data_IF_119898827849
#
_entry.id   IF_119898827849
#
_cell.length_a   1.000
_cell.length_b   1.000
_cell.length_c   1.000
_cell.angle_alpha   90.00
_cell.angle_beta   90.00
_cell.angle_gamma   90.00
#
_symmetry.space_group_name_H-M   'P 1'
#
loop_
_entity.id
_entity.type
_entity.pdbx_description
1 polymer ?
#
# COMPACT_ATOMS: atom_id res chain seq x y z
N UNK A 1 23.99 -31.31 11.01
CA UNK A 1 22.95 -30.75 11.33
C UNK A 1 23.15 -29.64 12.54
N UNK A 2 22.97 -28.59 12.66
CA UNK A 2 23.03 -27.61 14.02
C UNK A 2 21.96 -26.44 13.51
N UNK A 3 20.84 -26.34 13.95
CA UNK A 3 19.77 -25.60 13.66
C UNK A 3 19.90 -24.24 14.30
N UNK A 4 20.27 -23.31 13.43
CA UNK A 4 20.00 -21.58 14.03
C UNK A 4 18.38 -21.81 14.67
N UNK A 5 18.34 -21.42 15.83
CA UNK A 5 16.81 -21.48 16.71
C UNK A 5 16.81 -19.91 16.89
N UNK A 6 15.61 -20.26 15.61
CA UNK A 6 14.74 -18.48 15.49
C UNK A 6 13.94 -18.89 16.46
N UNK A 7 14.14 -17.67 17.67
CA UNK A 7 13.11 -16.86 18.06
C UNK A 7 11.83 -16.32 17.75
N UNK A 8 10.72 -16.76 17.78
CA UNK A 8 9.42 -15.91 17.45
C UNK A 8 9.30 -15.93 18.53
N UNK A 9 8.96 -14.53 18.63
CA UNK A 9 8.30 -13.96 19.55
C UNK A 9 6.46 -13.90 19.53
N UNK A 10 6.06 -14.73 20.57
CA UNK A 10 4.66 -15.29 20.63
C UNK A 10 3.68 -14.64 21.57
N UNK A 11 2.44 -14.77 21.13
CA UNK A 11 1.39 -14.23 22.26
C UNK A 11 1.49 -14.70 23.22
N UNK A 12 2.54 -15.39 24.25
CA UNK A 12 3.04 -16.11 25.26
C UNK A 12 3.75 -15.40 26.12
N UNK A 13 4.88 -14.37 24.89
CA UNK A 13 5.88 -13.84 25.46
C UNK A 13 5.25 -12.36 25.91
N UNK A 14 4.15 -11.96 25.02
CA UNK A 14 3.54 -10.70 25.05
C UNK A 14 2.64 -10.82 26.23
N UNK A 15 2.06 -12.19 26.85
CA UNK A 15 0.57 -12.32 28.27
C UNK A 15 2.03 -11.82 29.13
N UNK A 16 3.26 -12.19 29.34
CA UNK A 16 4.22 -12.70 30.24
C UNK A 16 4.58 -11.12 30.49
N UNK A 17 4.94 -10.54 29.61
CA UNK A 17 5.95 -9.23 29.82
C UNK A 17 4.66 -8.26 30.51
N UNK A 18 3.28 -8.36 29.96
CA UNK A 18 2.04 -7.68 29.93
C UNK A 18 1.81 -8.02 31.80
N UNK A 19 2.01 -9.34 31.99
CA UNK A 19 1.71 -9.79 33.29
C UNK A 19 2.50 -9.15 34.75
N UNK A 20 4.53 -8.96 33.86
CA UNK A 20 5.13 -8.45 35.14
C UNK A 20 5.13 -6.72 34.90
N UNK A 21 4.62 -5.99 34.24
CA UNK A 21 4.40 -4.47 34.04
C UNK A 21 3.66 -4.60 35.22
N UNK A 22 2.40 -5.00 34.75
CA UNK A 22 1.10 -4.96 35.80
C UNK A 22 1.27 -5.06 37.29
N UNK A 23 1.72 -6.52 37.18
CA UNK A 23 2.31 -6.78 38.72
C UNK A 23 3.52 -5.41 39.26
N UNK A 24 4.39 -4.90 38.75
CA UNK A 24 5.12 -4.02 39.25
C UNK A 24 4.14 -2.50 39.12
N UNK A 25 3.12 -2.27 38.26
CA UNK A 25 2.25 -1.68 38.56
C UNK A 25 1.69 -1.12 39.83
N UNK A 26 1.01 -2.75 40.48
CA UNK A 26 0.67 -2.60 41.68
C UNK A 26 1.48 -2.17 43.09
N UNK A 27 3.00 -2.28 42.84
CA UNK A 27 3.81 -2.65 43.88
C UNK A 27 3.70 -1.25 43.69
N UNK A 28 3.71 -0.17 43.35
CA UNK A 28 4.11 1.31 42.87
C UNK A 28 4.86 1.88 42.45
N UNK A 29 5.45 0.76 41.72
CA UNK A 29 7.01 0.92 41.10
C UNK A 29 6.69 1.89 39.57
N UNK A 30 6.06 2.23 39.22
CA UNK A 30 5.75 3.03 38.61
C UNK A 30 5.23 4.86 38.60
N UNK A 31 6.22 5.58 39.65
CA UNK A 31 5.78 6.95 39.79
C UNK A 31 6.05 7.64 38.66
N UNK A 32 5.10 8.87 38.52
CA UNK A 32 4.72 9.75 37.42
C UNK A 32 4.61 8.83 35.74
N UNK A 33 4.66 7.68 35.88
CA UNK A 33 3.80 7.10 34.75
C UNK A 33 5.11 6.17 34.08
N UNK A 34 6.18 6.27 35.00
CA UNK A 34 7.65 5.56 34.56
C UNK A 34 7.96 4.85 35.73
N UNK A 35 8.70 3.49 35.16
CA UNK A 35 8.96 1.94 36.06
C UNK A 35 10.53 2.55 36.46
N UNK A 36 10.65 2.41 37.99
CA UNK A 36 11.99 2.36 38.71
C UNK A 36 12.25 1.74 38.51
N UNK A 37 13.98 1.53 39.03
CA UNK A 37 14.91 0.07 38.45
C UNK A 37 14.65 -0.78 38.89
N UNK A 38 14.02 -0.48 40.44
CA UNK A 38 13.80 -1.82 41.20
C UNK A 38 12.19 -2.91 40.50
N UNK A 39 11.61 -1.87 39.28
CA UNK A 39 10.87 -2.28 38.62
C UNK A 39 11.45 -3.17 37.55
N UNK A 40 12.07 -3.10 37.00
CA UNK A 40 13.17 -3.25 36.18
C UNK A 40 13.81 -4.82 36.20
N UNK A 41 14.79 -4.60 37.28
CA UNK A 41 15.27 -5.53 38.31
C UNK A 41 14.53 -6.62 38.51
N UNK A 42 13.48 -6.32 39.14
CA UNK A 42 11.74 -7.33 39.18
C UNK A 42 11.85 -8.24 37.95
N UNK A 43 11.18 -7.45 37.28
CA UNK A 43 11.03 -8.01 35.63
C UNK A 43 12.03 -8.74 35.24
N UNK A 44 13.12 -8.56 35.10
CA UNK A 44 14.38 -9.44 34.78
C UNK A 44 14.76 -10.49 35.64
N UNK A 45 15.01 -10.55 36.56
CA UNK A 45 14.99 -11.38 37.52
C UNK A 45 14.02 -12.49 38.13
N UNK A 46 13.02 -11.77 37.65
CA UNK A 46 11.60 -13.31 37.77
C UNK A 46 12.13 -14.36 36.63
N UNK A 47 12.77 -14.30 35.58
CA UNK A 47 12.15 -15.18 34.95
C UNK A 47 14.11 -15.03 33.77
N UNK A 48 15.22 -16.16 33.96
CA UNK A 48 16.04 -16.21 33.72
C UNK A 48 16.34 -16.73 32.07
N UNK A 49 14.69 -17.42 31.50
CA UNK A 49 14.94 -17.06 29.90
C UNK A 49 14.85 -15.49 29.54
N UNK A 50 14.79 -14.60 29.84
CA UNK A 50 14.63 -13.79 29.31
C UNK A 50 15.59 -12.88 28.90
N UNK A 51 17.35 -13.06 29.31
CA UNK A 51 17.65 -13.15 28.99
C UNK A 51 18.96 -13.42 27.76
N UNK A 52 18.29 -14.68 27.21
CA UNK A 52 18.41 -15.37 26.32
C UNK A 52 18.05 -14.55 24.99
N UNK A 53 17.43 -13.50 24.87
CA UNK A 53 16.46 -12.76 24.18
C UNK A 53 17.17 -11.91 23.64
N UNK A 54 18.17 -10.78 24.59
CA UNK A 54 18.51 -9.37 24.28
C UNK A 54 19.85 -9.40 23.11
N UNK A 55 20.08 -10.27 22.93
CA UNK A 55 21.52 -10.78 21.76
C UNK A 55 21.18 -10.76 20.26
N UNK A 56 20.10 -10.63 19.77
CA UNK A 56 19.37 -11.34 18.35
C UNK A 56 19.22 -9.66 17.60
N UNK A 57 19.61 -9.35 16.64
CA UNK A 57 19.31 -8.17 15.61
C UNK A 57 17.18 -8.29 15.73
N UNK A 58 17.17 -7.55 16.28
CA UNK A 58 15.60 -6.96 15.78
C UNK A 58 15.18 -6.93 14.34
N UNK A 59 14.44 -7.84 14.14
CA UNK A 59 13.98 -8.25 12.55
C UNK A 59 12.59 -7.11 12.42
N UNK A 60 11.86 -6.97 13.34
CA UNK A 60 10.61 -6.36 13.53
C UNK A 60 10.07 -5.39 14.32
N UNK A 61 10.20 -3.92 13.75
CA UNK A 61 9.63 -2.81 13.74
C UNK A 61 8.31 -2.95 13.53
N UNK A 62 7.79 -3.55 12.48
CA UNK A 62 5.86 -3.22 12.45
C UNK A 62 5.49 -3.68 13.59
N UNK A 63 5.61 -4.87 14.48
CA UNK A 63 4.76 -5.19 15.36
C UNK A 63 4.95 -4.44 16.63
N UNK A 64 5.75 -3.53 16.89
CA UNK A 64 5.45 -2.57 18.15
C UNK A 64 4.49 -1.33 17.66
N UNK A 65 5.14 -1.39 16.18
CA UNK A 65 3.77 -0.27 15.85
C UNK A 65 2.19 -0.69 15.57
N UNK A 66 2.05 -2.22 15.63
CA UNK A 66 0.76 -2.77 15.13
C UNK A 66 -0.34 -2.33 17.14
N UNK A 67 1.01 -2.48 18.07
CA UNK A 67 0.17 -2.51 19.66
C UNK A 67 -0.30 -1.21 20.10
N UNK A 68 0.81 -0.23 19.44
CA UNK A 68 0.84 0.93 19.43
C UNK A 68 -0.58 1.51 19.48
N UNK A 69 -0.96 0.99 17.68
CA UNK A 69 -2.13 1.27 16.42
C UNK A 69 -3.43 0.79 17.05
N UNK A 70 -3.30 -0.28 18.35
CA UNK A 70 -4.64 -0.72 19.19
C UNK A 70 -5.32 0.22 20.03
N UNK A 71 -4.31 1.00 20.72
CA UNK A 71 -4.55 2.19 21.36
C UNK A 71 -5.51 3.60 21.13
N UNK A 72 -4.81 4.00 19.61
CA UNK A 72 -4.87 5.38 19.16
C UNK A 72 -5.67 5.45 18.09
N UNK A 73 -7.12 5.08 17.81
CA UNK A 73 -8.51 4.94 17.03
C UNK A 73 -7.88 6.02 15.56
N UNK A 74 -7.98 5.16 14.40
CA UNK A 74 -8.34 5.62 13.30
C UNK A 74 -7.81 6.77 12.21
N UNK A 75 -7.87 8.03 13.15
CA UNK A 75 -6.73 8.84 12.17
C UNK A 75 -5.20 8.99 11.90
N UNK A 76 -4.64 7.30 12.26
CA UNK A 76 -3.28 7.86 13.07
C UNK A 76 -2.70 6.77 11.64
N UNK A 77 -3.44 5.44 11.18
CA UNK A 77 -3.01 4.55 10.41
C UNK A 77 -2.41 5.32 8.62
N UNK A 78 -3.00 6.17 8.08
CA UNK A 78 -2.67 7.10 6.94
C UNK A 78 -1.40 7.73 7.32
N UNK A 79 -1.05 8.68 8.76
CA UNK A 79 0.47 9.17 8.52
C UNK A 79 1.21 8.27 8.90
N UNK A 80 1.44 7.12 10.04
CA UNK A 80 2.21 6.46 10.00
C UNK A 80 3.30 5.47 9.03
N UNK A 81 2.59 5.27 7.59
CA UNK A 81 3.15 4.71 7.08
C UNK A 81 3.56 5.16 5.30
N UNK A 82 2.74 6.33 5.33
CA UNK A 82 2.81 7.03 4.34
C UNK A 82 4.54 8.24 4.42
N UNK A 83 4.54 8.74 5.89
CA UNK A 83 5.53 10.23 6.42
C UNK A 83 4.65 11.17 6.12
N UNK A 84 3.09 10.87 5.87
CA UNK A 84 1.49 12.34 5.69
C UNK A 84 1.88 13.49 6.87
N UNK A 85 2.30 14.06 6.42
CA UNK A 85 2.43 15.94 7.27
C UNK A 85 0.70 15.65 7.52
N UNK A 86 0.14 15.76 8.65
CA UNK A 86 -1.38 15.90 8.83
C UNK A 86 -2.07 17.00 7.74
N UNK A 87 -2.82 16.51 6.76
CA UNK A 87 -3.08 17.08 5.79
C UNK A 87 -4.72 17.84 6.41
N UNK A 88 -4.71 18.59 6.89
CA UNK A 88 -5.99 19.73 7.08
C UNK A 88 -6.28 19.86 5.11
N UNK A 89 -6.04 19.07 4.76
CA UNK A 89 -6.92 19.24 3.06
C UNK A 89 -8.65 19.49 3.32
N UNK A 90 -8.47 20.47 2.81
CA UNK A 90 -9.93 20.94 2.69
C UNK A 90 -10.43 20.31 1.40
N UNK A 91 -11.25 19.45 1.80
CA UNK A 91 -11.38 18.35 0.69
C UNK A 91 -11.98 19.21 -0.85
N UNK A 92 -12.71 20.87 -0.26
CA UNK A 92 -13.39 21.70 -1.29
C UNK A 92 -12.25 22.20 -2.01
N UNK A 93 -11.01 21.82 -2.19
CA UNK A 93 -10.35 22.68 -2.98
C UNK A 93 -9.55 21.76 -4.31
N UNK A 94 -9.89 20.56 -4.12
CA UNK A 94 -9.37 19.11 -4.63
C UNK A 94 -10.19 18.76 -6.16
N UNK A 95 -11.77 19.91 -6.26
CA UNK A 95 -12.11 18.91 -6.93
C UNK A 95 -12.29 19.87 -8.32
N UNK A 96 -11.94 19.68 -9.44
CA UNK A 96 -12.13 20.16 -10.71
C UNK A 96 -12.91 19.90 -11.30
N UNK A 97 -14.33 20.65 -10.99
CA UNK A 97 -15.32 20.33 -12.09
C UNK A 97 -15.30 20.43 -13.61
N UNK A 98 -14.53 21.18 -13.97
CA UNK A 98 -14.08 21.64 -15.50
C UNK A 98 -13.63 20.46 -16.28
N UNK A 99 -13.20 19.38 -15.62
CA UNK A 99 -12.94 18.45 -16.71
C UNK A 99 -14.03 17.28 -16.74
N UNK A 100 -14.71 17.42 -16.07
CA UNK A 100 -15.89 16.52 -16.52
C UNK A 100 -16.99 17.06 -17.57
N UNK A 101 -16.91 16.34 -18.60
CA UNK A 101 -18.22 17.09 -19.50
C UNK A 101 -19.50 16.36 -19.33
N UNK A 102 -20.26 16.67 -18.71
CA UNK A 102 -21.47 16.36 -18.88
C UNK A 102 -22.20 16.28 -20.27
N UNK A 103 -22.67 14.87 -20.97
CA UNK A 103 -23.20 14.37 -21.33
C UNK A 103 -24.60 14.47 -21.50
N UNK A 104 -25.64 15.04 -20.83
CA UNK A 104 -26.85 14.62 -20.27
C UNK A 104 -27.65 13.83 -21.55
N UNK A 105 -27.66 12.42 -20.65
CA UNK A 105 -28.94 11.08 -21.22
C UNK A 105 -28.31 10.00 -21.35
N UNK A 106 -28.42 9.27 -19.80
CA UNK A 106 -28.40 8.16 -19.61
C UNK A 106 -28.29 8.25 -18.56
N UNK A 107 -29.43 7.11 -17.67
CA UNK A 107 -29.35 7.39 -15.86
C UNK A 107 -28.51 5.84 -15.94
N UNK A 108 -27.22 6.07 -15.64
CA UNK A 108 -26.23 4.86 -15.33
C UNK A 108 -25.81 4.89 -14.34
N UNK A 109 -26.23 3.40 -13.82
CA UNK A 109 -26.36 2.81 -11.95
C UNK A 109 -24.71 2.63 -12.33
N UNK A 110 -24.47 2.74 -10.73
CA UNK A 110 -23.43 2.20 -10.07
C UNK A 110 -22.91 0.33 -10.27
N UNK A 111 -21.67 -0.05 -10.42
CA UNK A 111 -21.39 -1.60 -10.08
C UNK A 111 -21.89 -1.96 -9.25
N UNK A 112 -22.79 -2.88 -9.05
CA UNK A 112 -23.23 -3.32 -7.90
C UNK A 112 -22.16 -4.90 -7.68
N UNK A 113 -22.11 -5.18 -8.69
CA UNK A 113 -21.40 -6.66 -9.05
C UNK A 113 -20.72 -6.62 -10.43
N UNK A 114 -19.59 -7.93 -10.73
CA UNK A 114 -18.86 -8.27 -11.53
C UNK A 114 -19.22 -9.95 -11.52
N UNK A 115 -19.18 -10.22 -12.85
CA UNK A 115 -18.73 -11.42 -12.95
C UNK A 115 -17.84 -11.72 -14.22
N UNK A 116 -17.11 -12.72 -14.16
CA UNK A 116 -16.09 -13.24 -14.83
C UNK A 116 -15.79 -14.73 -15.08
N UNK A 117 -16.38 -14.79 -16.42
CA UNK A 117 -16.34 -15.86 -17.66
C UNK A 117 -14.89 -16.78 -17.59
N UNK A 118 -14.92 -18.17 -17.51
CA UNK A 118 -14.00 -18.75 -17.64
C UNK A 118 -12.97 -18.53 -18.92
N UNK A 119 -14.06 -18.09 -19.88
CA UNK A 119 -12.93 -17.21 -21.26
C UNK A 119 -11.84 -16.57 -20.51
N UNK A 120 -11.85 -15.70 -20.01
CA UNK A 120 -10.91 -14.45 -19.43
C UNK A 120 -9.90 -15.22 -18.79
N UNK A 121 -10.24 -15.94 -17.48
CA UNK A 121 -9.35 -16.79 -16.54
C UNK A 121 -8.34 -17.26 -17.08
N UNK A 122 -8.96 -18.84 -17.80
CA UNK A 122 -8.42 -19.73 -18.11
C UNK A 122 -7.55 -19.66 -19.68
N UNK A 123 -5.93 -20.01 -19.58
CA UNK A 123 -5.89 -20.63 -20.78
C UNK A 123 -6.37 -21.28 -21.74
N UNK A 124 -6.54 -20.61 -23.50
CA UNK A 124 -6.69 -21.58 -23.96
C UNK A 124 -5.68 -22.94 -24.37
N UNK A 125 -4.78 -23.09 -23.83
CA UNK A 125 -3.89 -24.25 -23.68
C UNK A 125 -4.39 -25.16 -23.15
N UNK A 126 -3.63 -26.14 -23.33
CA UNK A 126 -4.59 -27.81 -23.09
C UNK A 126 -4.46 -27.98 -21.91
N UNK A 127 -3.63 -27.22 -20.72
CA UNK A 127 -4.01 -27.44 -19.50
C UNK A 127 -4.86 -26.55 -18.47
N UNK A 128 -5.14 -26.99 -17.35
CA UNK A 128 -5.99 -26.14 -16.38
C UNK A 128 -4.93 -25.22 -15.58
N UNK A 129 -4.43 -23.69 -16.34
CA UNK A 129 -3.78 -22.95 -15.56
C UNK A 129 -4.27 -21.36 -15.56
N UNK A 130 -4.33 -20.23 -15.14
CA UNK A 130 -4.86 -19.42 -14.77
C UNK A 130 -4.12 -18.42 -15.85
N UNK A 131 -4.50 -17.88 -16.60
CA UNK A 131 -3.72 -16.14 -16.98
C UNK A 131 -3.12 -15.49 -15.87
N UNK A 132 -1.71 -14.98 -16.08
CA UNK A 132 -1.21 -14.47 -15.35
C UNK A 132 -1.70 -13.27 -14.78
N UNK A 133 -2.89 -12.48 -15.75
CA UNK A 133 -3.22 -10.94 -15.45
C UNK A 133 -4.51 -11.36 -14.51
N UNK A 134 -4.80 -12.42 -14.62
CA UNK A 134 -6.33 -12.53 -14.02
C UNK A 134 -5.94 -13.28 -12.51
N UNK A 135 -4.66 -13.63 -12.32
CA UNK A 135 -4.51 -14.01 -10.62
C UNK A 135 -4.59 -12.28 -10.06
N UNK A 136 -3.79 -11.61 -11.01
CA UNK A 136 -3.74 -10.44 -10.73
C UNK A 136 -4.69 -9.22 -10.15
N UNK A 137 -5.69 -9.56 -10.80
CA UNK A 137 -7.38 -8.57 -11.19
C UNK A 137 -7.99 -9.42 -10.02
N UNK A 138 -8.04 -10.65 -9.54
CA UNK A 138 -8.68 -11.57 -9.03
C UNK A 138 -8.28 -11.04 -7.55
N UNK A 139 -7.05 -10.42 -7.11
CA UNK A 139 -6.50 -10.24 -5.74
C UNK A 139 -7.33 -8.63 -5.90
N UNK A 140 -7.20 -7.99 -6.86
CA UNK A 140 -7.19 -7.08 -6.56
C UNK A 140 -9.26 -6.70 -6.09
N UNK A 141 -9.95 -7.22 -7.31
CA UNK A 141 -11.28 -7.98 -6.38
C UNK A 141 -11.76 -8.09 -5.54
N UNK A 142 -11.09 -8.67 -4.76
CA UNK A 142 -11.64 -9.16 -3.40
C UNK A 142 -11.61 -8.69 -2.20
N UNK A 143 -11.51 -7.22 -2.13
CA UNK A 143 -11.21 -6.27 -1.14
C UNK A 143 -12.14 -5.35 -1.81
N UNK A 144 -13.18 -5.11 -2.70
CA UNK A 144 -13.61 -4.07 -3.60
C UNK A 144 -15.20 -3.83 -3.12
N UNK A 145 -15.79 -4.87 -2.04
CA UNK A 145 -17.07 -4.60 -1.67
C UNK A 145 -18.36 -4.99 -2.88
N UNK A 146 -17.91 -5.42 -3.91
CA UNK A 146 -18.75 -5.44 -4.98
C UNK A 146 -19.22 -7.32 -4.37
N UNK A 147 -20.19 -7.47 -5.38
CA UNK A 147 -20.73 -9.10 -5.66
C UNK A 147 -19.69 -9.60 -6.72
N UNK A 148 -18.87 -10.40 -6.71
CA UNK A 148 -17.81 -11.03 -7.53
C UNK A 148 -18.66 -12.87 -7.64
N UNK A 149 -18.40 -13.22 -9.04
CA UNK A 149 -18.44 -14.46 -9.45
C UNK A 149 -17.85 -15.08 -10.49
N UNK A 150 -17.41 -16.16 -10.40
CA UNK A 150 -16.69 -16.64 -11.79
C UNK A 150 -17.94 -18.06 -12.39
N UNK A 151 -18.02 -17.49 -13.96
CA UNK A 151 -19.31 -18.41 -14.34
C UNK A 151 -18.45 -19.38 -15.30
N UNK A 152 -19.00 -20.61 -15.47
CA UNK A 152 -18.17 -21.33 -16.64
C UNK A 152 -19.74 -22.44 -17.28
N UNK A 153 -19.02 -22.63 -18.51
CA UNK A 153 -19.94 -23.41 -18.98
C UNK A 153 -20.06 -24.89 -18.92
N UNK A 154 -21.25 -25.56 -18.97
CA UNK A 154 -21.41 -26.67 -17.97
C UNK A 154 -20.43 -27.69 -19.23
N UNK A 155 -19.76 -27.19 -20.70
CA UNK A 155 -19.05 -28.08 -21.35
C UNK A 155 -17.32 -27.70 -21.06
N UNK A 156 -17.15 -27.61 -19.67
CA UNK A 156 -15.72 -27.64 -19.97
C UNK A 156 -15.54 -28.36 -18.72
N UNK A 157 -14.01 -28.94 -19.30
CA UNK A 157 -13.43 -29.93 -18.97
C UNK A 157 -13.20 -29.37 -17.01
N UNK A 158 -13.39 -30.65 -16.64
CA UNK A 158 -13.34 -31.06 -15.03
C UNK A 158 -12.66 -30.20 -14.49
N UNK A 159 -10.59 -30.47 -14.93
CA UNK A 159 -9.74 -30.01 -14.14
C UNK A 159 -9.59 -28.11 -14.20
N UNK A 160 -10.35 -28.17 -15.01
CA UNK A 160 -10.69 -26.59 -15.42
C UNK A 160 -11.32 -25.96 -14.62
N UNK A 161 -12.89 -26.63 -14.53
CA UNK A 161 -13.69 -26.05 -13.58
C UNK A 161 -13.43 -26.36 -11.97
N UNK A 162 -12.27 -27.40 -11.43
CA UNK A 162 -11.92 -27.35 -10.29
C UNK A 162 -10.74 -26.33 -10.09
N UNK A 163 -9.88 -25.75 -11.14
CA UNK A 163 -9.33 -25.15 -10.78
C UNK A 163 -10.38 -23.28 -10.61
N UNK A 164 -11.32 -23.37 -11.04
CA UNK A 164 -12.00 -22.26 -11.40
C UNK A 164 -13.08 -21.78 -9.68
N UNK A 165 -13.53 -23.26 -9.44
CA UNK A 165 -14.07 -23.92 -7.76
C UNK A 165 -13.03 -23.35 -6.86
N UNK A 166 -11.85 -23.71 -7.26
CA UNK A 166 -10.88 -23.58 -6.00
C UNK A 166 -10.40 -22.29 -6.02
N UNK A 167 -10.45 -21.02 -7.16
CA UNK A 167 -10.17 -19.50 -7.15
C UNK A 167 -11.43 -19.13 -6.65
N UNK A 168 -12.33 -19.33 -7.04
CA UNK A 168 -13.57 -19.01 -6.27
C UNK A 168 -13.74 -18.71 -4.62
N UNK A 169 -13.40 -19.98 -4.35
CA UNK A 169 -13.51 -20.47 -2.76
C UNK A 169 -12.41 -19.69 -2.39
N UNK A 170 -10.79 -19.09 -2.95
CA UNK A 170 -9.51 -18.63 -2.39
C UNK A 170 -10.07 -17.28 -2.26
N UNK A 171 -10.80 -16.63 -3.27
CA UNK A 171 -10.90 -15.49 -3.43
C UNK A 171 -12.68 -15.01 -2.87
N UNK A 172 -13.23 -15.75 -2.60
CA UNK A 172 -14.45 -15.61 -1.65
C UNK A 172 -15.77 -15.36 -2.59
N UNK A 173 -15.24 -15.70 -3.64
CA UNK A 173 -16.34 -15.12 -4.97
C UNK A 173 -17.08 -16.49 -5.25
N UNK A 174 -18.43 -16.21 -5.47
CA UNK A 174 -20.01 -16.78 -6.23
C UNK A 174 -19.06 -18.02 -7.39
N UNK A 175 -19.79 -18.81 -7.69
CA UNK A 175 -19.66 -19.72 -8.47
C UNK A 175 -20.63 -20.23 -9.43
N UNK A 176 -21.10 -19.93 -11.01
CA UNK A 176 -22.11 -19.97 -11.16
C UNK A 176 -21.50 -20.82 -12.57
N UNK A 177 -23.00 -21.44 -12.97
CA UNK A 177 -23.07 -22.22 -14.06
C UNK A 177 -23.98 -21.78 -14.99
N UNK A 178 -23.62 -21.31 -16.22
CA UNK A 178 -24.27 -20.85 -17.12
C UNK A 178 -23.72 -21.52 -18.63
N UNK A 179 -25.38 -21.98 -18.94
CA UNK A 179 -25.35 -22.62 -20.31
C UNK A 179 -25.72 -21.56 -21.50
N UNK A 180 -25.01 -21.73 -22.26
CA UNK A 180 -24.74 -20.85 -23.57
C UNK A 180 -26.29 -20.89 -24.04
N UNK A 181 -26.69 -21.71 -24.34
CA UNK A 181 -28.59 -22.25 -24.63
C UNK A 181 -29.53 -21.39 -23.80
N UNK A 182 -29.22 -21.00 -22.81
CA UNK A 182 -30.28 -19.82 -21.69
C UNK A 182 -29.69 -19.00 -20.96
N UNK A 183 -29.87 -18.23 -20.78
CA UNK A 183 -29.59 -17.16 -20.25
C UNK A 183 -30.38 -16.48 -19.00
N UNK A 184 -32.05 -17.16 -19.40
CA UNK A 184 -32.93 -16.88 -18.36
C UNK A 184 -32.82 -17.41 -17.10
N UNK A 185 -32.22 -18.94 -17.26
CA UNK A 185 -32.02 -19.24 -15.80
C UNK A 185 -30.35 -19.06 -15.37
N UNK A 186 -29.60 -17.99 -16.06
CA UNK A 186 -28.68 -17.36 -15.57
C UNK A 186 -28.95 -16.02 -14.60
N UNK A 187 -29.95 -15.34 -15.22
CA UNK A 187 -30.44 -14.41 -14.30
C UNK A 187 -31.12 -15.08 -13.01
N UNK A 188 -31.94 -15.98 -13.21
CA UNK A 188 -32.96 -16.41 -11.67
C UNK A 188 -31.28 -17.25 -10.36
N UNK A 189 -30.46 -17.46 -11.57
CA UNK A 189 -29.75 -18.28 -10.32
C UNK A 189 -28.87 -17.01 -9.60
N UNK A 190 -28.42 -15.90 -10.39
CA UNK A 190 -27.58 -14.45 -9.72
C UNK A 190 -28.80 -14.22 -9.09
N UNK A 191 -30.25 -14.12 -9.09
CA UNK A 191 -30.81 -13.17 -8.37
C UNK A 191 -31.35 -13.38 -7.01
N UNK A 192 -30.83 -15.05 -7.44
CA UNK A 192 -31.64 -15.74 -6.14
C UNK A 192 -30.15 -15.73 -5.32
N UNK A 193 -29.22 -15.80 -5.57
CA UNK A 193 -27.54 -15.75 -4.99
C UNK A 193 -27.58 -14.36 -4.16
N UNK A 194 -27.67 -13.37 -5.09
CA UNK A 194 -27.29 -11.98 -4.84
C UNK A 194 -28.42 -10.98 -4.76
N UNK A 195 -29.69 -11.60 -4.78
CA UNK A 195 -30.73 -10.77 -4.17
C UNK A 195 -30.89 -9.12 -5.16
N UNK A 196 -31.14 -8.35 -4.50
CA UNK A 196 -31.13 -6.81 -4.62
C UNK A 196 -29.14 -6.38 -4.65
N UNK A 197 -28.75 -6.40 -5.50
CA UNK A 197 -27.59 -5.64 -5.57
C UNK A 197 -27.26 -4.35 -5.33
N UNK A 198 -28.26 -3.35 -5.52
CA UNK A 198 -28.26 -1.76 -5.62
C UNK A 198 -27.55 -1.24 -6.76
N UNK A 199 -27.64 -2.09 -8.36
CA UNK A 199 -26.84 -1.40 -9.15
C UNK A 199 -26.48 -2.43 -10.07
N UNK A 200 -25.86 -2.11 -11.37
CA UNK A 200 -25.65 -3.09 -12.51
C UNK A 200 -25.23 -4.10 -12.14
N UNK A 201 -24.90 -5.21 -12.68
CA UNK A 201 -23.88 -6.37 -13.30
C UNK A 201 -22.85 -6.20 -14.22
N UNK A 202 -21.34 -6.06 -14.00
CA UNK A 202 -20.62 -6.78 -15.51
C UNK A 202 -20.24 -7.80 -15.45
N UNK A 203 -20.62 -8.58 -16.86
CA UNK A 203 -20.26 -9.60 -17.18
C UNK A 203 -19.18 -9.63 -17.93
N UNK A 204 -17.99 -9.87 -17.79
CA UNK A 204 -16.76 -9.85 -18.23
C UNK A 204 -16.47 -11.42 -19.31
N UNK A 205 -16.39 -11.41 -20.76
CA UNK A 205 -16.43 -12.65 -21.33
C UNK A 205 -15.15 -12.26 -22.58
N UNK A 206 -14.45 -12.95 -23.21
CA UNK A 206 -13.95 -13.18 -24.14
C UNK A 206 -14.57 -12.99 -25.79
N UNK A 207 -13.73 -12.30 -26.74
CA UNK A 207 -14.14 -11.87 -28.18
C UNK A 207 -14.96 -13.49 -28.67
N UNK A 208 -14.22 -14.55 -28.08
CA UNK A 208 -14.71 -15.42 -29.24
C UNK A 208 -15.83 -15.99 -28.68
N UNK A 209 -16.97 -15.38 -27.67
CA UNK A 209 -18.23 -16.02 -27.36
C UNK A 209 -19.22 -15.22 -27.74
N UNK A 210 -19.23 -14.43 -28.92
CA UNK A 210 -20.04 -13.48 -29.42
C UNK A 210 -21.52 -13.70 -29.48
N UNK A 211 -22.16 -15.15 -29.44
CA UNK A 211 -23.31 -15.66 -29.70
C UNK A 211 -23.72 -15.35 -28.46
N UNK A 212 -23.36 -14.95 -27.58
CA UNK A 212 -23.93 -14.19 -25.85
C UNK A 212 -24.51 -13.03 -25.25
N UNK A 213 -23.86 -12.13 -26.75
CA UNK A 213 -23.92 -11.01 -26.47
C UNK A 213 -25.62 -10.02 -26.78
N UNK A 214 -26.27 -10.77 -27.58
CA UNK A 214 -27.34 -10.14 -27.99
C UNK A 214 -28.65 -10.78 -26.81
N UNK A 215 -28.73 -11.94 -25.93
CA UNK A 215 -29.22 -12.29 -25.07
C UNK A 215 -28.98 -11.39 -23.89
N UNK A 216 -27.69 -11.39 -23.27
CA UNK A 216 -27.08 -10.85 -22.32
C UNK A 216 -27.89 -9.56 -22.05
N UNK A 217 -27.68 -8.59 -23.25
CA UNK A 217 -28.50 -6.91 -23.42
C UNK A 217 -29.79 -6.99 -23.22
N UNK A 218 -30.72 -7.88 -23.02
CA UNK A 218 -32.15 -7.93 -22.32
C UNK A 218 -31.83 -7.94 -20.64
N UNK A 219 -31.09 -8.25 -20.20
CA UNK A 219 -30.55 -8.41 -18.90
C UNK A 219 -31.09 -6.82 -18.08
N UNK A 220 -30.39 -6.41 -18.30
CA UNK A 220 -29.89 -4.47 -18.48
C UNK A 220 -28.49 -4.66 -17.03
N UNK A 221 -27.81 -5.73 -17.50
CA UNK A 221 -26.75 -6.13 -17.61
C UNK A 221 -25.22 -5.00 -18.45
N UNK A 222 -24.74 -4.93 -18.06
CA UNK A 222 -23.06 -4.30 -18.79
C UNK A 222 -22.22 -5.38 -19.40
N UNK A 223 -22.04 -5.86 -20.34
CA UNK A 223 -21.27 -6.97 -20.85
C UNK A 223 -19.94 -6.27 -21.56
N UNK A 224 -19.30 -6.76 -21.07
CA UNK A 224 -17.33 -6.46 -21.27
C UNK A 224 -16.72 -7.33 -21.90
N UNK A 225 -16.33 -6.75 -23.31
CA UNK A 225 -15.69 -7.54 -24.10
C UNK A 225 -13.99 -7.66 -24.34
N UNK A 226 -13.27 -8.33 -24.09
CA UNK A 226 -11.93 -8.42 -23.67
C UNK A 226 -11.13 -9.07 -25.03
N UNK A 227 -10.31 -8.59 -25.53
CA UNK A 227 -9.83 -8.68 -27.20
C UNK A 227 -10.73 -8.84 -28.29
N UNK A 228 -11.46 -7.39 -28.51
CA UNK A 228 -11.70 -6.98 -29.81
C UNK A 228 -11.13 -5.74 -29.97
N UNK A 229 -10.34 -6.82 -31.00
CA UNK A 229 -9.43 -5.78 -32.23
C UNK A 229 -10.85 -4.69 -32.98
N UNK A 230 -10.54 -3.65 -33.03
CA UNK A 230 -11.10 -2.10 -33.47
C UNK A 230 -11.57 -2.67 -34.38
N UNK A 231 -12.99 -3.28 -34.77
CA UNK A 231 -14.01 -3.36 -35.92
C UNK A 231 -15.21 -3.38 -34.94
N UNK A 232 -16.30 -2.35 -35.07
CA UNK A 232 -17.42 -1.69 -35.49
C UNK A 232 -18.66 -2.78 -35.72
N UNK A 233 -19.09 -2.93 -34.50
CA UNK A 233 -20.42 -3.39 -34.83
C UNK A 233 -21.38 -3.74 -33.52
N UNK A 234 -20.85 -2.77 -32.21
CA UNK A 234 -22.02 -2.69 -31.13
C UNK A 234 -22.49 -0.92 -31.14
N UNK A 235 -23.76 -0.96 -31.91
CA UNK A 235 -24.66 0.55 -31.83
C UNK A 235 -25.32 0.29 -30.55
N UNK A 236 -25.16 -0.76 -29.35
CA UNK A 236 -26.03 -0.92 -27.97
C UNK A 236 -25.39 0.05 -27.17
N UNK A 237 -25.67 0.76 -26.38
CA UNK A 237 -25.02 1.31 -24.88
C UNK A 237 -24.86 0.15 -24.04
N UNK A 238 -25.17 -0.99 -24.17
CA UNK A 238 -25.04 -2.03 -23.12
C UNK A 238 -23.95 -2.90 -23.27
N UNK A 239 -22.67 -2.62 -24.34
CA UNK A 239 -21.72 -3.51 -24.56
C UNK A 239 -20.37 -2.39 -24.89
N UNK A 240 -18.89 -2.90 -23.59
CA UNK A 240 -18.58 -2.14 -23.72
C UNK A 240 -17.11 -2.75 -24.13
N UNK A 241 -15.98 -2.51 -24.44
CA UNK A 241 -14.89 -3.12 -25.18
C UNK A 241 -13.57 -2.82 -24.36
N UNK A 242 -12.53 -3.91 -23.61
CA UNK A 242 -11.41 -3.61 -22.99
C UNK A 242 -10.07 -4.64 -24.05
N UNK A 243 -8.85 -4.08 -23.91
CA UNK A 243 -8.36 -4.88 -24.68
C UNK A 243 -7.13 -5.59 -24.05
N UNK A 244 -7.27 -5.13 -22.87
CA UNK A 244 -5.95 -5.86 -21.77
C UNK A 244 -7.38 -5.83 -20.43
N UNK A 245 -6.61 -6.95 -19.64
CA UNK A 245 -7.90 -7.26 -18.01
C UNK A 245 -7.94 -6.26 -17.10
N UNK A 246 -7.05 -5.15 -17.20
CA UNK A 246 -6.74 -4.60 -16.22
C UNK A 246 -7.37 -3.45 -16.40
N UNK A 247 -8.01 -2.96 -17.49
CA UNK A 247 -8.70 -2.41 -18.05
C UNK A 247 -10.55 -2.42 -17.24
N UNK A 248 -10.68 -3.33 -16.95
CA UNK A 248 -11.96 -3.63 -16.34
C UNK A 248 -12.07 -2.95 -14.63
N UNK A 249 -10.72 -2.56 -14.20
CA UNK A 249 -10.86 -1.68 -13.06
C UNK A 249 -11.06 -0.44 -13.23
N UNK A 250 -10.68 -0.13 -14.05
CA UNK A 250 -10.70 1.77 -15.04
C UNK A 250 -12.29 1.70 -15.49
N UNK A 251 -12.77 0.03 -16.16
CA UNK A 251 -14.30 0.39 -16.46
C UNK A 251 -15.14 0.36 -15.44
N UNK A 252 -15.45 -0.37 -14.47
CA UNK A 252 -15.98 -0.39 -13.45
C UNK A 252 -15.82 1.56 -12.49
N UNK A 253 -14.49 1.51 -12.40
CA UNK A 253 -14.49 3.22 -12.05
C UNK A 253 -15.04 4.32 -12.90
N UNK A 254 -14.69 4.17 -13.98
CA UNK A 254 -15.26 4.85 -14.68
C UNK A 254 -17.27 5.05 -14.98
N UNK A 255 -17.63 3.43 -14.85
CA UNK A 255 -19.17 3.90 -14.58
C UNK A 255 -19.66 4.38 -13.35
N UNK A 256 -19.04 3.82 -12.18
CA UNK A 256 -19.31 4.70 -10.94
C UNK A 256 -19.02 5.84 -10.84
N UNK A 257 -18.10 6.73 -11.25
CA UNK A 257 -17.82 7.74 -11.91
C UNK A 257 -19.00 8.43 -12.38
N UNK A 258 -19.45 8.21 -13.77
CA UNK A 258 -20.71 8.08 -14.32
C UNK A 258 -21.89 8.17 -13.40
N UNK A 259 -22.12 7.33 -12.92
CA UNK A 259 -23.03 7.56 -12.12
C UNK A 259 -23.39 8.13 -10.56
N UNK A 260 -22.23 8.28 -10.12
CA UNK A 260 -22.52 9.68 -9.31
C UNK A 260 -21.94 11.09 -9.61
N UNK A 261 -22.28 11.52 -10.57
CA UNK A 261 -21.66 12.49 -11.18
C UNK A 261 -20.88 13.28 -10.89
N UNK A 262 -21.16 14.81 -10.61
CA UNK A 262 -19.91 15.47 -10.46
C UNK A 262 -19.40 15.51 -8.70
N UNK A 263 -20.26 14.64 -7.84
CA UNK A 263 -20.13 14.99 -6.36
C UNK A 263 -19.06 14.01 -5.88
N UNK A 264 -18.01 13.33 -6.88
CA UNK A 264 -17.17 12.43 -6.58
C UNK A 264 -15.49 12.92 -6.64
N UNK A 265 -14.75 12.56 -5.55
CA UNK A 265 -13.08 12.70 -5.80
C UNK A 265 -12.35 11.23 -6.30
N UNK A 266 -11.96 11.22 -7.46
CA UNK A 266 -11.26 10.36 -7.66
C UNK A 266 -9.94 10.39 -7.26
N UNK A 267 -9.64 9.22 -6.97
CA UNK A 267 -7.96 9.12 -6.32
C UNK A 267 -7.36 7.50 -6.84
N UNK A 268 -6.67 7.85 -7.86
CA UNK A 268 -6.01 7.20 -8.07
C UNK A 268 -4.42 6.94 -7.66
N UNK A 269 -4.26 5.37 -7.76
CA UNK A 269 -3.20 5.13 -6.74
C UNK A 269 -2.02 4.13 -7.18
N UNK A 270 -0.81 4.35 -7.01
CA UNK A 270 0.61 3.32 -7.29
C UNK A 270 1.28 2.76 -6.09
N UNK A 271 1.19 1.39 -5.85
CA UNK A 271 2.53 0.92 -5.01
C UNK A 271 2.72 -0.20 -5.07
N UNK A 272 3.54 -0.96 -4.42
CA UNK A 272 3.95 -2.63 -4.59
C UNK A 272 3.07 -3.39 -4.03
N UNK A 273 2.12 -4.52 -4.62
CA UNK A 273 1.13 -4.92 -4.91
C UNK A 273 0.56 -5.42 -3.21
N UNK A 274 1.55 -5.88 -2.17
CA UNK A 274 1.30 -6.18 -0.87
C UNK A 274 1.16 -5.09 0.05
N UNK A 275 1.41 -4.02 -0.43
CA UNK A 275 0.68 -2.95 0.55
C UNK A 275 -0.76 -1.90 0.02
N UNK A 276 -0.88 -2.74 -1.65
CA UNK A 276 -2.37 -2.67 -2.08
C UNK A 276 -3.01 -3.38 -1.39
N UNK A 277 -2.72 -4.63 -0.84
CA UNK A 277 -3.24 -5.79 -0.53
C UNK A 277 -4.15 -5.54 0.93
N UNK A 278 -3.08 -5.21 1.77
CA UNK A 278 -2.80 -4.86 3.17
C UNK A 278 -3.82 -3.59 3.17
N UNK A 279 -3.88 -2.32 2.32
CA UNK A 279 -5.16 -1.01 2.30
C UNK A 279 -6.45 -1.33 1.84
N UNK A 280 -5.88 -2.46 0.80
CA UNK A 280 -7.58 -3.17 0.45
C UNK A 280 -8.45 -3.65 1.66
N UNK A 281 -7.46 -4.90 2.42
CA UNK A 281 -8.27 -5.62 3.31
C UNK A 281 -8.76 -4.98 4.71
N UNK A 282 -8.16 -3.81 4.75
CA UNK A 282 -8.77 -2.67 5.69
C UNK A 282 -9.93 -1.89 5.38
N UNK A 283 -10.27 -1.74 4.09
CA UNK A 283 -11.73 -1.15 3.34
C UNK A 283 -10.76 -0.25 2.95
N UNK A 284 -9.36 0.72 2.51
CA UNK A 284 -8.91 1.71 2.48
C UNK A 284 -9.02 2.18 0.85
N UNK A 285 -9.42 1.44 -0.04
CA UNK A 285 -9.41 1.18 -1.19
C UNK A 285 -10.59 0.85 -1.62
N UNK A 286 -11.68 1.58 -1.54
CA UNK A 286 -12.67 0.94 -2.23
C UNK A 286 -12.75 2.01 -3.66
N UNK A 287 -13.65 0.76 -4.74
CA UNK A 287 -13.76 1.19 -5.72
C UNK A 287 -15.21 1.60 -6.06
N UNK A 288 -16.14 1.32 -5.13
CA UNK A 288 -17.48 1.94 -5.33
C UNK A 288 -16.93 3.57 -4.94
N UNK A 289 -18.30 4.46 -4.73
CA UNK A 289 -18.41 5.82 -4.36
C UNK A 289 -18.56 5.40 -2.51
N UNK A 290 -17.57 6.03 -1.67
CA UNK A 290 -18.10 5.84 -0.41
C UNK A 290 -18.81 7.59 -0.15
N UNK A 291 -19.58 7.21 1.04
CA UNK A 291 -20.21 8.10 1.69
C UNK A 291 -20.04 9.74 1.68
N UNK A 292 -18.84 10.02 1.64
CA UNK A 292 -17.74 11.07 1.54
C UNK A 292 -17.34 11.60 0.49
N UNK A 293 -18.14 10.85 -1.21
CA UNK A 293 -17.83 11.16 -2.19
C UNK A 293 -16.64 10.61 -2.79
N UNK A 294 -15.54 10.00 -1.84
CA UNK A 294 -14.48 9.12 -2.57
C UNK A 294 -14.33 7.46 -3.21
N UNK A 295 -13.70 8.01 -4.65
CA UNK A 295 -13.52 6.44 -5.29
C UNK A 295 -12.00 6.29 -5.46
N UNK A 296 -11.42 4.99 -5.26
CA UNK A 296 -10.04 4.48 -5.51
C UNK A 296 -9.77 3.69 -6.55
N UNK A 297 -8.86 4.01 -7.43
CA UNK A 297 -8.47 3.58 -8.57
C UNK A 297 -7.14 3.29 -8.61
N UNK A 298 -6.81 1.48 -8.64
CA UNK A 298 -5.55 1.34 -8.68
C UNK A 298 -4.94 1.88 -10.11
N UNK A 299 -3.86 2.88 -10.16
CA UNK A 299 -3.05 3.05 -11.27
C UNK A 299 -2.55 1.72 -12.27
N UNK A 300 -2.24 1.48 -13.39
CA UNK A 300 -1.12 0.73 -13.86
C UNK A 300 -0.54 1.36 -14.70
N UNK A 301 0.92 0.68 -15.18
CA UNK A 301 1.71 0.57 -16.18
C UNK A 301 1.29 -0.03 -16.97
N UNK A 302 0.85 -1.20 -17.16
CA UNK A 302 0.15 -1.90 -18.25
C UNK A 302 -0.63 -0.98 -19.32
N UNK A 303 -1.03 -0.24 -18.90
CA UNK A 303 -2.27 0.48 -19.79
C UNK A 303 -1.57 2.22 -19.74
N UNK A 304 -1.68 3.22 -20.79
CA UNK A 304 -1.35 4.42 -21.15
C UNK A 304 -1.65 5.28 -19.91
N UNK A 305 -0.77 6.13 -19.09
CA UNK A 305 -1.32 7.05 -17.91
C UNK A 305 -2.16 7.96 -18.21
N UNK A 306 -2.32 8.07 -19.67
CA UNK A 306 -3.19 9.19 -19.91
C UNK A 306 -4.32 8.93 -19.73
N UNK A 307 -4.98 7.60 -20.05
CA UNK A 307 -6.20 7.13 -20.62
C UNK A 307 -6.61 7.33 -18.75
N UNK A 308 -6.00 6.73 -17.77
CA UNK A 308 -6.27 6.41 -16.55
C UNK A 308 -6.55 7.88 -15.96
N UNK A 309 -5.58 8.76 -16.04
CA UNK A 309 -5.10 10.05 -15.40
C UNK A 309 -6.47 11.24 -15.50
N UNK A 310 -6.68 11.04 -17.17
CA UNK A 310 -8.05 12.12 -17.26
C UNK A 310 -9.09 11.60 -16.31
N UNK A 311 -9.09 10.74 -15.64
CA UNK A 311 -10.10 11.28 -14.59
C UNK A 311 -10.19 10.87 -13.37
N UNK A 312 -8.53 11.24 -12.63
CA UNK A 312 -8.04 10.95 -11.60
C UNK A 312 -8.08 12.40 -11.11
N UNK A 313 -8.32 13.07 -9.86
CA UNK A 313 -7.99 14.26 -9.36
C UNK A 313 -7.33 14.07 -8.35
N UNK A 314 -6.52 13.26 -7.75
CA UNK A 314 -5.69 13.01 -7.04
C UNK A 314 -4.84 11.61 -7.18
N UNK A 315 -3.38 11.63 -7.21
CA UNK A 315 -2.66 10.51 -7.43
C UNK A 315 -2.46 10.89 -5.94
N UNK A 316 -2.23 9.21 -5.25
CA UNK A 316 -1.92 8.70 -4.12
C UNK A 316 -0.84 7.58 -4.47
N UNK A 317 0.76 7.98 -3.95
CA UNK A 317 2.00 7.31 -4.60
C UNK A 317 2.57 6.61 -2.98
N UNK A 318 3.51 5.06 -3.10
CA UNK A 318 4.18 5.08 -2.68
C UNK A 318 5.61 4.98 -3.72
N UNK A 319 5.99 5.93 -4.38
CA UNK A 319 7.55 5.99 -5.10
C UNK A 319 8.45 5.62 -4.61
N UNK A 320 8.58 5.40 -3.11
CA UNK A 320 9.80 4.67 -2.74
C UNK A 320 9.72 3.38 -2.99
N UNK A 321 8.66 2.74 -3.07
CA UNK A 321 8.88 0.84 -3.79
C UNK A 321 8.94 0.86 -5.10
N UNK A 322 9.43 2.10 -5.99
CA UNK A 322 9.14 1.83 -7.09
C UNK A 322 11.28 2.22 -7.29
N UNK A 323 11.93 2.53 -6.57
CA UNK A 323 13.20 3.46 -7.09
C UNK A 323 13.87 1.67 -7.15
N UNK A 324 14.95 2.21 -8.17
CA UNK A 324 15.78 1.00 -8.43
C UNK A 324 17.30 1.51 -7.95
N UNK A 325 17.19 2.74 -7.98
CA UNK A 325 19.24 3.18 -7.34
C UNK A 325 18.85 4.49 -7.13
N UNK A 326 19.67 4.70 -6.26
CA UNK A 326 19.42 6.35 -5.70
C UNK A 326 21.13 6.38 -5.46
N UNK A 327 21.88 7.64 -6.44
CA UNK A 327 22.92 7.84 -6.30
C UNK A 327 22.85 9.23 -5.25
N UNK A 328 23.96 9.11 -4.28
CA UNK A 328 24.30 10.33 -3.68
C UNK A 328 25.07 11.14 -4.34
N UNK A 329 24.88 12.70 -3.73
CA UNK A 329 25.72 13.85 -4.62
C UNK A 329 26.65 13.89 -3.44
N UNK A 330 27.94 14.27 -3.41
CA UNK A 330 28.53 14.93 -2.08
C UNK A 330 28.78 16.05 -2.55
N UNK A 331 28.68 16.34 -3.56
CA UNK A 331 28.58 18.32 -4.11
C UNK A 331 27.16 18.66 -4.00
N UNK A 332 27.39 20.09 -3.61
CA UNK A 332 26.07 20.83 -2.73
C UNK A 332 25.28 21.17 -4.19
N UNK A 333 26.19 21.18 -5.30
CA UNK A 333 25.31 21.72 -6.64
C UNK A 333 24.97 20.67 -7.62
N UNK A 334 25.26 19.57 -6.83
CA UNK A 334 24.41 18.13 -7.91
C UNK A 334 23.13 17.96 -7.13
N UNK A 335 22.24 17.95 -7.59
CA UNK A 335 20.66 17.00 -7.39
C UNK A 335 21.21 15.95 -7.13
N UNK A 336 21.09 15.03 -6.19
CA UNK A 336 21.08 13.14 -6.18
C UNK A 336 20.03 13.06 -6.75
N UNK A 337 20.27 12.15 -7.61
CA UNK A 337 19.66 11.66 -8.40
C UNK A 337 18.73 9.85 -8.34
N UNK A 338 17.64 9.90 -8.08
CA UNK A 338 17.00 8.52 -8.16
C UNK A 338 16.57 8.15 -9.72
N UNK A 339 16.63 6.57 -9.70
CA UNK A 339 15.97 6.13 -10.38
C UNK A 339 15.04 5.50 -10.01
N UNK A 340 13.61 5.90 -11.01
CA UNK A 340 12.80 4.91 -10.98
C UNK A 340 12.31 3.75 -11.97
N UNK A 341 11.55 3.19 -11.42
CA UNK A 341 10.93 1.84 -12.53
C UNK A 341 10.75 3.20 -13.84
N UNK A 342 10.61 2.67 -15.16
CA UNK A 342 9.89 2.79 -16.22
C UNK A 342 8.42 3.62 -15.96
N UNK A 343 8.02 2.86 -15.31
CA UNK A 343 6.01 3.19 -14.80
C UNK A 343 6.44 4.55 -14.17
N UNK A 344 6.99 4.25 -12.86
CA UNK A 344 7.29 5.67 -11.90
C UNK A 344 7.91 6.84 -12.78
N UNK A 345 8.72 6.37 -13.59
CA UNK A 345 9.40 7.60 -14.86
C UNK A 345 8.44 8.13 -15.41
N UNK A 346 7.39 7.14 -15.80
CA UNK A 346 6.38 8.30 -16.64
C UNK A 346 5.29 8.64 -15.93
N UNK A 347 5.02 7.99 -15.05
CA UNK A 347 4.38 9.18 -14.05
C UNK A 347 4.60 10.30 -13.69
N UNK A 348 5.72 10.24 -13.31
CA UNK A 348 7.27 11.86 -13.12
C UNK A 348 6.27 12.56 -14.49
N UNK A 349 6.92 12.22 -15.39
CA UNK A 349 6.87 13.33 -16.33
C UNK A 349 5.47 13.57 -17.26
N UNK A 350 4.48 12.77 -16.92
CA UNK A 350 2.84 13.06 -17.20
C UNK A 350 2.76 14.46 -16.01
N UNK A 351 3.41 14.41 -14.89
CA UNK A 351 2.85 15.32 -13.80
C UNK A 351 4.11 16.23 -13.92
N UNK A 352 5.01 15.99 -14.28
CA UNK A 352 5.59 17.60 -14.82
C UNK A 352 5.44 18.47 -16.47
N UNK A 353 4.39 17.78 -17.24
CA UNK A 353 3.74 18.42 -18.20
C UNK A 353 2.10 18.95 -17.61
N UNK A 354 1.43 18.25 -16.87
CA UNK A 354 -0.28 18.58 -16.21
C UNK A 354 -0.34 18.84 -14.89
N UNK A 355 -0.79 19.92 -14.52
CA UNK A 355 -1.07 20.46 -13.75
C UNK A 355 -2.37 20.21 -12.82
N UNK A 356 -3.00 18.87 -13.62
CA UNK A 356 -4.71 18.63 -13.50
C UNK A 356 -5.06 17.65 -12.52
N UNK A 357 -3.94 17.26 -11.97
CA UNK A 357 -4.40 16.40 -10.85
C UNK A 357 -3.22 16.64 -9.35
N UNK A 358 -3.80 16.02 -8.17
CA UNK A 358 -2.50 16.42 -7.22
C UNK A 358 -2.01 15.25 -6.48
N UNK A 359 -1.07 15.56 -6.69
CA UNK A 359 -0.18 14.38 -6.60
C UNK A 359 0.33 14.13 -4.77
N UNK A 360 0.10 13.14 -4.31
CA UNK A 360 0.38 12.54 -2.66
C UNK A 360 1.81 11.49 -2.41
N UNK A 361 2.97 11.97 -1.97
CA UNK A 361 3.01 13.08 -1.71
C UNK A 361 3.89 13.22 -2.91
N UNK A 362 4.22 15.13 -3.52
CA UNK A 362 5.13 15.68 -4.79
C UNK A 362 6.17 14.76 -4.39
N UNK A 363 6.57 14.36 -5.62
CA UNK A 363 7.69 13.75 -6.03
C UNK A 363 9.12 14.49 -5.66
N UNK A 364 9.39 15.60 -6.13
CA UNK A 364 10.35 16.67 -5.45
C UNK A 364 10.59 16.72 -3.58
N UNK A 365 9.71 16.31 -3.36
CA UNK A 365 9.87 15.88 -1.87
C UNK A 365 9.84 14.91 -1.50
N UNK A 366 9.98 13.88 -2.27
CA UNK A 366 10.68 12.48 -1.90
C UNK A 366 12.09 12.09 -1.87
N UNK A 367 12.78 12.86 -2.08
CA UNK A 367 14.45 12.98 -2.20
C UNK A 367 14.93 13.26 -0.74
N UNK A 368 14.03 14.50 -0.06
CA UNK A 368 14.13 14.79 1.32
C UNK A 368 14.52 13.43 2.40
N UNK A 369 13.64 12.99 1.91
CA UNK A 369 13.05 11.73 3.26
C UNK A 369 13.20 9.88 2.92
N UNK A 370 14.53 10.36 1.54
CA UNK A 370 15.20 9.26 1.77
C UNK A 370 16.52 9.03 1.93
N UNK A 371 16.96 10.57 2.14
CA UNK A 371 18.41 10.79 2.77
C UNK A 371 18.22 11.36 4.45
N UNK A 372 19.06 10.56 5.53
CA UNK A 372 19.02 10.62 6.70
C UNK A 372 19.56 11.52 6.75
N UNK A 373 20.33 12.10 6.27
CA UNK A 373 21.01 13.50 6.56
C UNK A 373 20.80 14.59 6.29
N UNK A 374 19.58 15.02 4.72
CA UNK A 374 18.67 15.35 4.36
C UNK A 374 17.43 15.82 5.77
N UNK A 375 17.20 14.75 5.96
CA UNK A 375 15.85 14.33 7.45
C UNK A 375 16.77 15.11 8.30
N UNK A 376 17.42 14.91 8.99
CA UNK A 376 18.10 15.33 10.44
C UNK A 376 18.21 16.59 9.85
N UNK A 377 18.89 17.24 8.90
CA UNK A 377 19.02 18.98 9.09
C UNK A 377 18.02 19.74 8.42
N UNK A 378 16.23 18.98 8.30
CA UNK A 378 15.10 19.55 8.40
C UNK A 378 14.73 19.14 10.10
N UNK A 379 15.01 18.69 10.68
CA UNK A 379 14.70 18.46 11.87
C UNK A 379 15.28 19.03 12.70
N UNK A 380 16.25 20.06 12.46
CA UNK A 380 16.92 21.32 12.85
C UNK A 380 15.85 22.67 13.26
N UNK A 381 14.71 22.22 12.38
CA UNK A 381 14.04 23.47 12.43
C UNK A 381 12.49 23.31 12.87
N UNK A 382 12.76 22.18 13.72
CA UNK A 382 12.32 22.01 14.95
C UNK A 382 12.09 22.87 16.34
N UNK A 383 13.31 23.60 16.17
CA UNK A 383 13.99 24.38 17.32
C UNK A 383 12.81 26.04 17.14
N UNK A 384 12.91 25.96 15.97
CA UNK A 384 12.40 27.51 15.47
C UNK A 384 10.88 27.69 15.92
N UNK A 385 10.05 26.59 16.15
CA UNK A 385 8.66 26.47 16.05
C UNK A 385 8.32 26.19 18.09
N UNK A 386 9.88 26.12 18.86
CA UNK A 386 9.24 26.47 20.33
C UNK A 386 8.84 27.37 20.64
N UNK A 387 7.55 27.58 21.79
CA UNK A 387 6.88 28.72 22.28
C UNK A 387 7.06 28.94 23.71
N UNK A 388 7.03 29.92 24.34
CA UNK A 388 7.28 30.08 26.22
C UNK A 388 5.80 29.09 26.39
N UNK A 389 6.04 28.35 27.26
CA UNK A 389 5.04 27.89 28.05
C UNK A 389 4.61 26.30 27.34
N UNK A 390 5.40 25.84 26.25
CA UNK A 390 5.22 24.73 25.82
C UNK A 390 6.33 23.66 26.09
N UNK A 391 5.74 22.03 25.57
CA UNK A 391 7.36 21.62 25.95
C UNK A 391 8.26 21.85 24.38
N UNK A 392 9.57 21.97 25.19
CA UNK A 392 10.54 21.71 24.09
C UNK A 392 10.74 20.74 23.02
N UNK A 393 10.79 20.99 21.56
CA UNK A 393 10.95 19.86 20.87
C UNK A 393 12.31 20.42 19.94
N UNK A 394 13.13 19.33 19.58
CA UNK A 394 14.40 19.62 18.75
C UNK A 394 14.57 18.13 18.01
N UNK A 395 15.56 18.40 17.08
CA UNK A 395 16.40 17.27 16.31
C UNK A 395 17.21 16.49 17.10
N UNK A 396 17.42 15.50 16.99
CA UNK A 396 18.26 14.40 17.54
C UNK A 396 19.30 15.02 17.27
N UNK A 397 20.77 14.80 18.13
CA UNK A 397 22.26 15.30 17.65
C UNK A 397 22.42 13.77 16.73
N UNK A 398 23.02 14.64 15.92
CA UNK A 398 23.72 13.48 14.70
C UNK A 398 24.87 14.02 13.91
N UNK A 399 26.06 12.85 13.74
CA UNK A 399 27.23 13.56 12.80
C UNK A 399 27.00 12.29 11.43
N UNK A 400 27.41 13.24 10.41
CA UNK A 400 27.34 11.84 8.79
C UNK A 400 28.96 11.73 9.21
N UNK A 401 29.33 10.43 8.91
CA UNK A 401 30.69 9.28 8.78
C UNK A 401 30.62 9.26 7.33
N UNK A 402 31.40 9.49 6.56
CA UNK A 402 32.18 8.77 5.70
C UNK A 402 32.88 7.71 5.62
N UNK A 403 33.45 7.30 6.75
CA UNK A 403 34.77 6.21 6.97
C UNK A 403 34.93 5.71 8.43
N UNK A 404 34.51 5.28 9.12
CA UNK A 404 33.96 4.96 10.22
C UNK A 404 35.99 4.82 11.05
N UNK A 405 36.65 4.34 10.25
CA UNK A 405 38.82 4.47 10.60
C UNK A 405 39.13 6.04 10.64
N UNK A 406 38.27 7.04 10.22
CA UNK A 406 38.34 8.46 10.72
C UNK A 406 39.38 8.48 12.20
N UNK A 407 40.64 9.49 11.83
CA UNK A 407 41.34 9.50 13.01
C UNK A 407 40.55 10.20 14.00
N UNK A 408 40.27 11.51 13.63
CA UNK A 408 39.56 12.19 14.43
C UNK A 408 37.85 12.13 14.58
N UNK A 409 37.32 10.58 14.44
CA UNK A 409 35.98 10.63 14.70
C UNK A 409 35.60 11.38 15.70
N UNK A 410 36.25 10.43 16.94
CA UNK A 410 36.24 10.72 18.64
C UNK A 410 36.04 12.06 18.65
N UNK A 411 36.82 13.17 18.60
CA UNK A 411 36.42 14.91 18.40
C UNK A 411 35.43 14.86 17.84
N UNK A 412 35.23 14.68 16.01
CA UNK A 412 33.49 14.98 15.99
C UNK A 412 32.43 14.31 16.24
N UNK A 413 32.16 12.94 16.90
CA UNK A 413 31.50 12.97 17.81
C UNK A 413 31.24 14.00 19.14
N UNK A 414 32.09 14.41 19.77
CA UNK A 414 31.98 15.46 20.60
C UNK A 414 31.60 16.58 20.55
N UNK A 415 32.17 16.74 19.20
CA UNK A 415 31.64 18.45 18.56
C UNK A 415 30.36 18.69 18.15
N UNK A 416 29.55 17.19 17.64
CA UNK A 416 28.39 16.80 17.29
C UNK A 416 27.43 16.84 18.44
N UNK A 417 27.83 16.56 19.80
CA UNK A 417 27.52 16.35 20.93
C UNK A 417 26.56 15.03 20.95
N UNK A 418 27.24 14.18 20.39
CA UNK A 418 27.34 12.84 20.43
C UNK A 418 27.81 11.99 21.07
N UNK A 419 26.85 11.31 22.37
CA UNK A 419 27.48 10.34 23.28
C UNK A 419 27.17 8.78 22.70
N UNK A 420 27.83 7.92 23.42
CA UNK A 420 27.32 6.74 23.73
C UNK A 420 26.41 6.39 24.25
N UNK A 421 25.56 5.24 24.88
CA UNK A 421 25.55 4.70 23.30
C UNK A 421 24.63 5.52 22.22
N UNK A 422 25.03 5.21 20.81
CA UNK A 422 24.59 5.82 19.72
C UNK A 422 23.96 5.08 18.73
N UNK A 423 23.22 5.06 17.67
CA UNK A 423 22.81 4.42 16.53
C UNK A 423 23.59 4.87 15.86
N UNK A 424 23.79 4.21 14.74
CA UNK A 424 24.09 4.01 13.70
C UNK A 424 23.42 3.47 12.26
N UNK A 425 23.17 4.67 10.86
CA UNK A 425 22.28 4.08 9.90
C UNK A 425 22.76 4.62 8.74
N UNK A 426 22.79 3.90 7.54
CA UNK A 426 22.94 4.08 6.37
C UNK A 426 22.64 5.55 6.29
N UNK A 427 23.76 6.24 5.34
CA UNK A 427 22.47 7.78 5.05
C UNK A 427 21.81 7.30 3.96
N UNK A 428 21.21 6.37 3.40
CA UNK A 428 20.17 6.03 2.38
C UNK A 428 18.90 5.80 3.49
N UNK A 429 18.13 6.51 3.65
CA UNK A 429 16.82 5.96 4.74
C UNK A 429 15.79 4.88 4.23
N UNK A 430 15.49 4.59 2.84
CA UNK A 430 14.91 3.86 2.35
C UNK A 430 15.01 3.13 0.57
N UNK A 431 13.70 2.60 0.10
CA UNK A 431 14.51 2.25 -1.32
C UNK A 431 15.37 1.55 -2.00
N UNK A 432 16.85 0.94 -0.75
CA UNK A 432 17.44 -0.06 -1.15
C UNK A 432 17.76 -1.29 0.06
N UNK A 433 18.38 -2.23 -0.54
CA UNK A 433 18.00 -3.10 0.33
C UNK A 433 18.73 -3.67 1.66
N UNK A 434 20.03 -2.59 1.34
CA UNK A 434 21.01 -1.96 3.64
C UNK A 434 20.61 -0.94 3.85
N UNK A 435 19.32 0.15 3.43
CA UNK A 435 18.66 0.54 4.14
C UNK A 435 18.82 1.12 5.48
N UNK A 436 18.81 -0.25 5.99
CA UNK A 436 18.08 -0.92 6.82
C UNK A 436 19.23 -1.55 7.73
N UNK A 437 20.14 -1.60 7.24
CA UNK A 437 21.42 -2.07 8.01
C UNK A 437 21.91 -1.37 9.26
N UNK A 438 21.53 -1.46 10.35
CA UNK A 438 21.42 -0.39 11.43
C UNK A 438 22.56 -1.21 12.94
N UNK A 439 23.09 -0.02 13.34
CA UNK A 439 23.91 -0.86 14.10
C UNK A 439 24.00 0.13 15.47
N UNK A 440 24.08 -0.05 17.11
CA UNK A 440 23.91 0.28 18.39
C UNK A 440 25.57 0.31 18.83
N UNK A 441 26.42 1.57 18.99
CA UNK A 441 27.60 1.11 19.55
C UNK A 441 28.06 1.66 20.86
N UNK A 442 27.86 1.16 21.45
CA UNK A 442 28.42 1.61 22.79
C UNK A 442 29.83 1.65 23.34
N UNK A 443 30.81 1.26 22.65
CA UNK A 443 32.51 2.15 22.90
C UNK A 443 33.05 2.26 21.80
N UNK A 444 33.92 3.10 21.77
CA UNK A 444 34.23 4.06 20.73
C UNK A 444 35.46 2.89 19.94
N UNK A 445 35.65 2.08 20.17
CA UNK A 445 36.25 1.06 19.15
C UNK A 445 35.50 0.29 18.39
N UNK A 446 34.62 0.25 18.54
CA UNK A 446 33.14 -0.75 17.84
C UNK A 446 33.25 -0.29 16.66
N UNK A 447 33.66 1.01 16.56
CA UNK A 447 33.04 1.28 15.29
C UNK A 447 34.23 0.86 13.80
N UNK A 448 35.39 0.84 14.21
CA UNK A 448 36.07 0.22 13.29
C UNK A 448 35.97 -1.01 12.08
N UNK A 449 34.57 -2.05 13.49
CA UNK A 449 34.48 -3.46 12.45
C UNK A 449 32.83 -2.99 11.78
N UNK A 450 31.98 -2.12 11.81
CA UNK A 450 30.78 -2.22 11.90
C UNK A 450 30.67 -1.85 10.54
N UNK A 451 29.67 -3.11 10.46
CA UNK A 451 29.21 -3.55 9.02
C UNK A 451 28.10 -2.93 7.99
N UNK A 452 27.51 -1.27 8.74
CA UNK A 452 27.06 -0.32 8.10
C UNK A 452 27.39 0.29 7.10
N UNK A 453 26.85 0.18 5.84
CA UNK A 453 26.65 0.96 4.63
C UNK A 453 26.93 2.65 4.95
N UNK A 454 28.75 2.56 4.51
CA UNK A 454 28.54 4.19 4.30
C UNK A 454 28.37 4.59 2.75
N UNK A 455 27.98 5.96 2.92
CA UNK A 455 28.16 6.86 4.16
C UNK A 455 26.90 6.74 5.08
N UNK A 456 27.33 6.78 6.30
CA UNK A 456 26.29 6.42 7.63
C UNK A 456 25.96 7.94 8.50
N UNK A 457 25.07 8.28 8.78
CA UNK A 457 24.94 9.19 10.22
C UNK A 457 24.59 8.43 11.65
N UNK A 458 25.56 8.96 12.24
CA UNK A 458 25.72 8.72 13.57
C UNK A 458 23.87 9.58 14.26
N UNK A 459 23.69 8.95 15.44
CA UNK A 459 22.64 9.75 15.78
C UNK A 459 22.58 9.69 17.32
N UNK A 460 22.25 10.35 17.74
CA UNK A 460 21.54 10.69 19.51
C UNK A 460 20.59 9.14 20.22
N UNK A 461 21.17 8.37 20.61
CA UNK A 461 19.73 7.60 21.10
C UNK A 461 19.66 7.41 22.55
N UNK A 462 18.23 7.59 22.64
CA UNK A 462 18.09 7.66 24.57
C UNK A 462 18.10 6.12 24.55
N UNK A 463 18.96 5.78 25.07
CA UNK A 463 18.83 4.63 25.98
C UNK A 463 18.86 5.24 27.54
N UNK A 464 17.78 5.21 28.09
CA UNK A 464 17.81 6.03 29.79
C UNK A 464 19.03 5.62 30.44
N UNK A 465 19.29 6.38 30.74
CA UNK A 465 20.85 6.30 32.15
C UNK A 465 20.74 5.69 33.12
N UNK A 466 21.31 4.25 33.13
CA UNK A 466 21.66 3.65 34.90
C UNK A 466 21.20 4.68 35.76
#
# INVERSE_FOLDING_TARGET
MSGRDHVVWTNEMDNMLTNAMLEEDHKGNRPEGTWNTRAFNNMIQERSEARKWMHTPINNYDMVIKELQASAGYAHSLCSRFLLIPLQCTVHSAHNPQKRNSTEGEMVTSVGGVILDESVLIDNSGTAALRPEALSLLRKLRHSNLHLAISYSPALSNDKVSLLKKMAMQYSFDCFIFDGSSMDDALKVVTLAWGDIGGTILYLVSNHKTDCFNQLSNLGWIIVVLDAEVSAAFDNSTVLCINKLEELLLTICHLNIKANGNNVVTVGYVMKPSREEDFAKRGAFPISSTPNGLIFLPLTFEVPLRSQLQHVDIVLHKATDEIISVELSDSAESSSKITYTTGMQELRRYMENHSDCFVIDPLDKIYPVLDRLKIQQILLGLEDINAEGRHTIRGPHFLKVNNFNEPDLVLRLSEAKLFLPSIVKPQIACGVADAHSMAIVFRVEDFKDLGVPLPAVVQEKYLEAS
#
